data_IF_414652050511
#
_entry.id   IF_414652050511
#
_cell.length_a   1.000
_cell.length_b   1.000
_cell.length_c   1.000
_cell.angle_alpha   90.00
_cell.angle_beta   90.00
_cell.angle_gamma   90.00
#
_symmetry.space_group_name_H-M   'P 1'
#
loop_
_entity.id
_entity.type
_entity.pdbx_description
1 polymer ?
#
# COMPACT_ATOMS: atom_id res chain seq x y z
N UNK A 1 -17.80 -19.55 -6.10
CA UNK A 1 -16.80 -19.79 -6.27
C UNK A 1 -16.01 -19.13 -4.93
N UNK A 2 -16.00 -20.09 -3.93
CA UNK A 2 -15.16 -19.15 -2.52
C UNK A 2 -13.81 -18.26 -2.85
N UNK A 3 -13.67 -17.77 -2.58
CA UNK A 3 -11.96 -17.27 -2.59
C UNK A 3 -11.85 -17.59 -1.41
N UNK A 4 -10.80 -18.23 -1.16
CA UNK A 4 -9.41 -18.68 0.12
C UNK A 4 -8.96 -17.31 0.85
N UNK A 5 -9.09 -16.91 1.78
CA UNK A 5 -9.13 -15.85 2.45
C UNK A 5 -7.53 -15.97 2.62
N UNK A 6 -6.34 -16.08 1.95
CA UNK A 6 -4.85 -16.50 2.05
C UNK A 6 -4.75 -15.13 2.63
N UNK A 7 -4.79 -14.75 3.82
CA UNK A 7 -4.16 -13.47 4.43
C UNK A 7 -2.88 -13.21 4.75
N UNK A 8 -2.52 -12.21 3.45
CA UNK A 8 -1.03 -12.42 2.49
C UNK A 8 -0.12 -10.80 3.58
N UNK A 9 -1.22 -10.25 3.86
CA UNK A 9 -1.06 -8.96 4.69
C UNK A 9 -1.92 -8.36 5.69
N UNK A 10 -1.25 -7.62 6.68
CA UNK A 10 -2.98 -7.32 7.12
C UNK A 10 -3.64 -5.65 7.03
N UNK A 11 -3.24 -5.39 5.97
CA UNK A 11 -4.20 -4.41 5.06
C UNK A 11 -4.82 -5.04 4.33
N UNK A 12 -5.93 -4.03 3.60
CA UNK A 12 -7.09 -4.64 2.36
C UNK A 12 -6.46 -4.16 1.12
N UNK A 13 -6.64 -4.76 0.11
CA UNK A 13 -6.44 -4.12 -1.41
C UNK A 13 -8.15 -3.74 -2.14
N UNK A 14 -8.93 -3.75 -1.59
CA UNK A 14 -10.16 -3.41 -1.81
C UNK A 14 -10.40 -1.56 -1.08
N UNK A 15 -10.68 -0.90 -2.49
CA UNK A 15 -10.81 0.17 -2.61
C UNK A 15 -12.08 0.26 -1.56
N UNK A 16 -12.00 1.53 -0.19
CA UNK A 16 -12.95 1.62 0.45
C UNK A 16 -13.36 3.10 1.16
N UNK A 17 -12.48 3.92 0.19
CA UNK A 17 -12.86 5.48 0.41
C UNK A 17 -12.56 6.27 -1.24
N UNK A 18 -12.88 7.25 -1.00
CA UNK A 18 -13.44 8.11 -2.22
C UNK A 18 -11.92 8.19 -2.70
N UNK A 19 -10.94 8.79 -2.12
CA UNK A 19 -9.49 8.54 -2.64
C UNK A 19 -8.76 7.16 -1.98
N UNK A 20 -8.08 6.10 -2.43
CA UNK A 20 -7.42 5.13 -1.77
C UNK A 20 -5.99 5.14 -2.87
N UNK A 21 -5.08 5.55 -2.22
CA UNK A 21 -3.77 5.58 -2.43
C UNK A 21 -2.97 3.95 -1.65
N UNK A 22 -2.11 3.92 -2.92
CA UNK A 22 -1.28 2.63 -2.96
C UNK A 22 0.42 2.88 -3.29
N UNK A 23 0.59 3.49 -1.49
CA UNK A 23 2.41 4.22 -2.18
C UNK A 23 2.86 2.88 -2.20
N UNK A 24 3.82 2.53 -3.13
CA UNK A 24 5.18 1.26 -3.68
C UNK A 24 3.88 0.34 -4.07
N UNK A 25 2.95 0.93 -4.85
CA UNK A 25 1.74 -0.88 -4.63
C UNK A 25 1.33 -1.18 -3.62
N UNK A 26 1.13 -0.62 -2.36
CA UNK A 26 0.52 -1.05 -1.65
C UNK A 26 0.65 -2.32 -0.86
N UNK A 27 1.85 -3.18 -1.11
CA UNK A 27 2.01 -4.79 -0.56
C UNK A 27 3.39 -4.26 0.13
N UNK A 28 4.08 -4.10 -0.58
CA UNK A 28 5.38 -4.02 0.06
C UNK A 28 6.57 -3.16 0.30
N UNK A 29 7.16 -2.76 1.46
CA UNK A 29 7.10 -1.36 1.49
C UNK A 29 8.52 -1.33 1.76
N UNK A 30 9.49 -0.37 1.24
CA UNK A 30 11.01 -0.06 1.29
C UNK A 30 11.57 0.05 3.03
N UNK A 31 12.66 -0.65 2.97
CA UNK A 31 12.80 -1.10 4.82
C UNK A 31 12.43 -2.27 5.53
N UNK A 32 11.21 -2.37 4.44
CA UNK A 32 10.54 -3.97 5.98
C UNK A 32 11.22 -5.03 5.76
N UNK A 33 11.56 -6.11 6.34
CA UNK A 33 11.75 -7.23 5.80
C UNK A 33 11.26 -8.20 5.77
N UNK A 34 11.54 -8.92 4.12
CA UNK A 34 10.82 -9.84 3.72
C UNK A 34 11.12 -11.01 3.67
N UNK A 35 10.18 -12.54 3.99
CA UNK A 35 10.96 -13.97 3.57
C UNK A 35 10.38 -14.01 2.26
N UNK A 36 11.54 -14.25 1.40
CA UNK A 36 11.05 -15.27 -0.04
C UNK A 36 10.29 -16.35 0.24
N UNK A 37 8.98 -16.08 -0.03
CA UNK A 37 8.22 -17.27 -0.57
C UNK A 37 8.40 -17.86 -1.68
N UNK A 38 8.76 -18.82 -1.82
CA UNK A 38 9.90 -19.22 -2.59
C UNK A 38 9.58 -20.63 -2.68
N UNK A 39 8.62 -21.05 -1.72
CA UNK A 39 8.16 -22.24 -1.68
C UNK A 39 6.25 -22.30 -0.62
N UNK A 40 5.15 -23.03 -1.46
CA UNK A 40 3.97 -23.14 -0.61
C UNK A 40 3.93 -22.05 0.27
N UNK A 41 3.83 -20.84 0.26
CA UNK A 41 3.78 -19.84 1.44
C UNK A 41 2.65 -19.76 2.24
N UNK A 42 1.89 -20.55 2.05
CA UNK A 42 0.70 -21.28 3.08
C UNK A 42 0.79 -21.87 4.52
N UNK A 43 1.81 -22.83 4.21
CA UNK A 43 2.28 -23.28 5.30
C UNK A 43 2.82 -23.03 6.63
N UNK A 44 3.79 -22.29 6.11
CA UNK A 44 4.78 -21.29 7.08
C UNK A 44 4.61 -20.39 8.07
N UNK A 45 3.97 -19.71 6.97
CA UNK A 45 3.50 -18.27 7.93
C UNK A 45 1.87 -18.25 9.00
N UNK A 46 1.52 -19.51 8.96
CA UNK A 46 -0.01 -19.77 9.38
C UNK A 46 0.21 -20.69 10.31
N UNK A 47 1.56 -21.68 10.56
CA UNK A 47 1.62 -21.97 11.44
C UNK A 47 2.04 -21.37 12.80
N UNK A 48 3.11 -19.81 12.92
CA UNK A 48 3.27 -19.01 13.89
C UNK A 48 3.04 -17.17 13.56
N UNK A 49 1.98 -17.56 14.47
CA UNK A 49 0.72 -16.20 14.58
C UNK A 49 2.16 -15.31 15.13
N UNK A 50 2.49 -15.04 16.17
CA UNK A 50 3.69 -14.44 15.83
C UNK A 50 4.60 -13.91 15.19
N UNK A 51 5.36 -15.01 13.87
CA UNK A 51 5.88 -14.81 12.75
C UNK A 51 5.29 -13.66 11.75
N UNK A 52 4.02 -13.90 11.46
CA UNK A 52 3.22 -13.30 10.39
C UNK A 52 2.85 -11.94 11.30
N UNK A 53 2.49 -11.52 12.37
CA UNK A 53 2.70 -9.81 12.60
C UNK A 53 4.05 -9.51 12.79
N UNK A 54 5.24 -10.21 12.82
CA UNK A 54 6.57 -9.82 13.14
C UNK A 54 6.71 -8.77 11.18
N UNK A 55 6.55 -10.57 10.26
CA UNK A 55 7.31 -9.81 9.07
C UNK A 55 5.87 -8.70 8.25
N UNK A 56 4.66 -8.70 8.64
CA UNK A 56 3.81 -7.93 8.38
C UNK A 56 3.69 -6.53 8.80
N UNK A 57 3.51 -6.80 9.91
CA UNK A 57 3.72 -5.44 10.72
C UNK A 57 4.81 -4.06 10.10
N UNK A 58 5.75 -4.15 10.05
CA UNK A 58 6.04 -3.51 9.11
C UNK A 58 5.38 -2.57 7.81
N UNK A 59 4.96 -3.42 7.13
CA UNK A 59 4.46 -2.69 5.89
C UNK A 59 3.16 -2.51 6.56
N UNK A 60 2.59 -3.05 7.26
CA UNK A 60 1.12 -2.22 8.23
C UNK A 60 1.84 -0.78 8.57
N UNK A 61 2.54 -0.72 9.35
CA UNK A 61 2.93 0.38 10.03
C UNK A 61 3.36 1.96 9.28
N UNK A 62 3.59 1.09 8.23
CA UNK A 62 4.07 2.60 7.21
C UNK A 62 3.11 3.40 6.53
N UNK A 63 1.68 3.15 6.57
CA UNK A 63 0.70 3.78 6.53
C UNK A 63 0.33 5.16 7.54
N UNK A 64 0.84 4.57 9.18
CA UNK A 64 0.70 5.39 9.79
C UNK A 64 2.08 6.65 9.72
N UNK A 65 3.15 6.47 9.31
CA UNK A 65 4.43 6.57 9.01
C UNK A 65 4.18 7.51 7.85
N UNK A 66 3.80 7.40 7.24
CA UNK A 66 3.21 8.35 5.60
C UNK A 66 2.66 9.44 6.28
N UNK A 67 1.49 9.11 6.83
CA UNK A 67 0.74 9.90 7.42
C UNK A 67 0.96 11.06 8.40
N UNK A 68 2.14 10.61 9.00
CA UNK A 68 2.93 11.61 10.00
C UNK A 68 3.70 12.57 9.33
N UNK A 69 4.51 12.06 8.44
CA UNK A 69 5.38 12.80 7.86
C UNK A 69 4.52 13.98 6.84
N UNK A 70 3.25 13.48 6.09
CA UNK A 70 2.62 14.23 5.48
C UNK A 70 2.41 15.66 6.22
N UNK A 71 2.10 15.73 7.67
CA UNK A 71 1.84 16.98 8.60
C UNK A 71 2.16 17.95 7.94
N UNK A 72 3.57 17.83 8.38
CA UNK A 72 4.84 18.76 8.01
C UNK A 72 5.27 19.11 6.73
N UNK A 73 4.59 17.80 5.60
CA UNK A 73 5.03 18.40 4.21
C UNK A 73 3.97 18.06 3.13
N UNK A 74 3.87 19.10 2.86
CA UNK A 74 2.26 19.08 2.09
C UNK A 74 2.83 18.59 1.01
N UNK A 75 3.86 18.66 0.33
CA UNK A 75 3.85 18.00 -1.22
C UNK A 75 5.05 16.93 -1.21
N UNK A 76 5.01 16.18 0.56
CA UNK A 76 5.81 14.40 0.24
C UNK A 76 5.30 13.65 -0.53
N UNK A 77 4.04 13.59 -0.74
CA UNK A 77 2.99 12.44 -1.16
C UNK A 77 2.60 12.52 -2.20
N UNK A 78 3.10 13.36 -3.35
CA UNK A 78 2.42 13.77 -4.74
C UNK A 78 2.00 12.28 -5.29
N UNK A 79 0.71 12.38 -5.23
CA UNK A 79 0.03 10.76 -6.09
C UNK A 79 -0.72 11.00 -7.68
N UNK A 80 -0.43 10.23 -8.40
CA UNK A 80 -1.28 10.28 -9.57
C UNK A 80 -2.42 9.19 -9.76
N UNK A 81 -3.10 9.18 -10.30
CA UNK A 81 -5.13 8.28 -10.48
C UNK A 81 -4.30 7.39 -11.68
N UNK A 82 -4.39 6.48 -11.38
CA UNK A 82 -3.67 5.68 -12.43
C UNK A 82 -4.59 3.90 -12.23
N UNK A 83 -4.69 2.99 -13.63
CA UNK A 83 -5.87 2.00 -13.27
C UNK A 83 -5.35 0.82 -12.65
N UNK A 84 -3.52 1.05 -12.74
CA UNK A 84 -3.33 0.17 -12.09
C UNK A 84 -1.70 0.61 -11.29
N UNK A 85 -1.15 -0.12 -10.57
CA UNK A 85 0.34 0.24 -9.96
C UNK A 85 1.25 -0.38 -11.31
N UNK A 86 1.51 -1.49 -12.22
CA UNK A 86 1.77 -1.69 -13.05
C UNK A 86 1.54 -0.41 -14.33
N UNK A 87 0.65 0.01 -14.18
CA UNK A 87 0.66 0.86 -15.38
C UNK A 87 1.12 2.35 -15.01
N UNK A 88 1.16 2.21 -13.35
CA UNK A 88 2.09 3.53 -13.21
C UNK A 88 3.81 3.30 -13.04
N UNK A 89 4.23 2.34 -13.28
CA UNK A 89 5.47 1.94 -13.49
C UNK A 89 6.05 1.64 -14.43
N UNK A 90 4.97 1.60 -15.96
CA UNK A 90 4.94 1.56 -17.22
C UNK A 90 4.92 3.03 -18.20
N UNK A 91 4.65 4.02 -16.85
CA UNK A 91 4.54 5.38 -17.18
C UNK A 91 3.35 5.84 -17.80
N UNK A 92 2.15 4.60 -17.72
CA UNK A 92 1.19 5.02 -18.73
C UNK A 92 0.42 6.42 -17.85
N UNK A 93 0.51 6.24 -16.72
CA UNK A 93 -0.24 7.67 -15.87
C UNK A 93 0.62 9.02 -16.07
N UNK A 94 1.87 9.29 -16.40
CA UNK A 94 2.51 10.63 -16.76
C UNK A 94 1.83 11.35 -17.58
N UNK A 95 0.52 11.86 -17.74
CA UNK A 95 -0.31 12.89 -18.23
C UNK A 95 -1.54 12.97 -17.52
N UNK A 96 -1.54 12.10 -16.28
CA UNK A 96 -2.93 12.26 -15.85
C UNK A 96 -2.74 13.54 -15.00
N UNK A 97 -4.08 14.08 -15.21
CA UNK A 97 -4.04 15.66 -14.77
C UNK A 97 -4.93 15.41 -13.62
N UNK A 98 -5.11 14.22 -13.03
CA UNK A 98 -5.80 14.02 -11.62
C UNK A 98 -4.45 13.78 -10.84
N UNK A 99 -4.06 14.01 -9.49
CA UNK A 99 -2.97 14.31 -8.62
C UNK A 99 -3.98 14.81 -7.59
N UNK A 100 -3.06 14.13 -6.21
CA UNK A 100 -3.58 14.26 -5.12
C UNK A 100 -2.29 13.87 -3.94
N UNK A 101 -2.77 14.57 -3.19
CA UNK A 101 -1.15 15.00 -1.97
C UNK A 101 -1.68 13.49 -1.12
N UNK A 102 -1.00 12.59 -1.10
CA UNK A 102 -1.46 11.33 0.03
C UNK A 102 -1.11 12.29 1.85
N UNK A 103 -1.91 11.38 2.22
CA UNK A 103 -1.88 11.82 3.79
C UNK A 103 -2.59 13.58 4.23
N UNK A 104 -2.40 14.06 4.96
CA UNK A 104 -2.87 14.78 6.01
C UNK A 104 -3.69 15.64 4.90
N UNK A 105 -3.33 16.24 3.72
CA UNK A 105 -3.30 17.26 2.84
C UNK A 105 -3.97 17.00 1.61
N UNK A 106 -4.29 16.03 1.83
CA UNK A 106 -5.65 14.40 0.96
C UNK A 106 -6.89 15.52 0.80
N UNK A 107 -7.19 16.58 -0.67
CA UNK A 107 -7.92 16.96 -1.14
C UNK A 107 -8.80 16.53 -1.83
N UNK A 108 -10.06 16.62 -2.02
CA UNK A 108 -10.69 15.94 -3.56
C UNK A 108 -10.70 16.86 -4.23
N UNK A 109 -10.37 16.40 -5.45
CA UNK A 109 -9.80 16.98 -6.67
C UNK A 109 -10.96 18.09 -7.46
N UNK A 110 -12.40 18.06 -7.15
CA UNK A 110 -13.42 18.53 -6.84
C UNK A 110 -13.77 19.92 -6.58
N UNK A 111 -12.85 20.89 -5.82
CA UNK A 111 -12.56 22.53 -5.51
C UNK A 111 -12.30 22.88 -5.92
#
# INVERSE_FOLDING_TARGET
MGQEIIIRGLGMNDAVGHMDFYPNGGQLQLGCVHTSQSGSGAAGAMTNITAFFIFNGCDHERANEFFMESVNHESAFRSVLCDSYSDYENGKCDGSSVTAEMGFHAKKSLD
#
